data_IF_177418265161
#
_entry.id   IF_177418265161
#
_cell.length_a   1.000
_cell.length_b   1.000
_cell.length_c   1.000
_cell.angle_alpha   90.00
_cell.angle_beta   90.00
_cell.angle_gamma   90.00
#
_symmetry.space_group_name_H-M   'P 1'
#
loop_
_entity.id
_entity.type
_entity.pdbx_description
1 polymer ?
#
# COMPACT_ATOMS: atom_id res chain seq x y z
N UNK A 1 -10.24 17.54 -58.97
CA UNK A 1 -9.73 17.06 -57.33
C UNK A 1 -8.43 16.90 -56.36
N UNK A 2 -8.00 18.28 -56.24
CA UNK A 2 -6.92 18.46 -55.20
C UNK A 2 -7.34 19.08 -53.97
N UNK A 3 -8.51 19.70 -54.23
CA UNK A 3 -9.28 20.30 -52.93
C UNK A 3 -9.76 19.76 -51.75
N UNK A 4 -10.52 18.26 -51.78
CA UNK A 4 -10.85 17.42 -51.29
C UNK A 4 -10.05 16.68 -50.25
N UNK A 5 -8.90 16.39 -50.81
CA UNK A 5 -7.66 15.71 -50.27
C UNK A 5 -6.91 16.63 -49.19
N UNK A 6 -6.87 17.84 -49.04
CA UNK A 6 -6.43 18.60 -48.06
C UNK A 6 -7.36 18.46 -46.66
N UNK A 7 -8.84 18.43 -46.75
CA UNK A 7 -9.88 18.56 -45.48
C UNK A 7 -9.12 17.28 -44.93
N UNK A 8 -9.52 15.82 -45.80
CA UNK A 8 -9.05 15.01 -44.65
C UNK A 8 -8.36 14.76 -44.00
N UNK A 9 -6.78 15.22 -44.26
CA UNK A 9 -5.70 15.82 -43.91
C UNK A 9 -5.64 16.66 -42.64
N UNK A 10 -6.14 17.54 -42.40
CA UNK A 10 -6.31 18.37 -41.52
C UNK A 10 -7.14 17.52 -40.21
N UNK A 11 -8.35 16.79 -40.47
CA UNK A 11 -8.93 15.91 -39.48
C UNK A 11 -7.56 14.93 -38.52
N UNK A 12 -6.98 14.29 -39.72
CA UNK A 12 -6.00 13.33 -38.47
C UNK A 12 -4.82 13.40 -37.72
N UNK A 13 -4.31 15.17 -38.01
CA UNK A 13 -3.34 15.34 -36.94
C UNK A 13 -3.83 16.38 -35.71
N UNK A 14 -5.41 16.09 -35.51
CA UNK A 14 -6.08 16.69 -34.00
C UNK A 14 -5.97 14.98 -33.60
N UNK A 15 -5.14 13.92 -33.38
CA UNK A 15 -4.58 13.07 -32.30
C UNK A 15 -4.51 14.31 -31.06
N UNK A 16 -5.37 14.75 -31.01
CA UNK A 16 -5.34 15.61 -29.18
C UNK A 16 -4.72 14.84 -28.41
N UNK A 17 -3.14 15.20 -27.95
CA UNK A 17 -3.10 15.65 -27.06
C UNK A 17 -3.69 15.63 -25.62
N UNK A 18 -4.60 14.13 -25.33
CA UNK A 18 -5.80 14.52 -24.62
C UNK A 18 -4.90 14.76 -22.96
N UNK A 19 -5.02 16.09 -22.46
CA UNK A 19 -4.35 16.16 -21.44
C UNK A 19 -5.05 15.62 -20.18
N UNK A 20 -4.48 14.34 -20.00
CA UNK A 20 -5.34 13.47 -18.69
C UNK A 20 -5.85 15.00 -17.02
N UNK A 21 -6.29 15.15 -17.07
CA UNK A 21 -6.39 16.38 -16.29
C UNK A 21 -7.31 15.56 -14.96
N UNK A 22 -7.61 13.83 -14.78
CA UNK A 22 -8.12 13.43 -13.77
C UNK A 22 -7.00 13.65 -12.60
N UNK A 23 -5.75 13.77 -12.70
CA UNK A 23 -5.22 14.22 -11.76
C UNK A 23 -4.09 15.37 -11.24
N UNK A 24 -5.01 16.39 -11.82
CA UNK A 24 -5.06 17.61 -11.74
C UNK A 24 -5.36 18.24 -10.76
N UNK A 25 -5.16 19.48 -9.79
CA UNK A 25 -5.69 20.01 -9.01
C UNK A 25 -6.37 21.19 -9.45
N UNK A 26 -7.60 22.04 -8.91
CA UNK A 26 -8.10 23.21 -9.19
C UNK A 26 -7.02 24.41 -8.57
N UNK A 27 -7.23 25.15 -9.81
CA UNK A 27 -6.30 26.44 -9.64
C UNK A 27 -7.15 28.01 -8.91
N UNK A 28 -6.18 28.10 -8.06
CA UNK A 28 -7.21 28.90 -6.89
C UNK A 28 -7.32 30.17 -7.41
N UNK A 29 -8.38 30.74 -8.04
CA UNK A 29 -8.54 32.23 -8.52
C UNK A 29 -8.66 33.21 -7.56
N UNK A 30 -8.68 32.88 -6.52
CA UNK A 30 -9.06 34.10 -5.29
C UNK A 30 -7.82 35.09 -5.52
N UNK A 31 -6.50 34.98 -5.93
CA UNK A 31 -5.70 35.90 -5.72
C UNK A 31 -5.44 37.05 -6.47
N UNK A 32 -4.85 38.19 -6.61
CA UNK A 32 -5.13 39.29 -7.05
C UNK A 32 -4.52 39.29 -8.67
N UNK A 33 -3.99 38.56 -8.49
CA UNK A 33 -3.16 38.08 -10.55
C UNK A 33 -4.85 37.95 -11.20
N UNK A 34 -5.67 37.02 -10.94
CA UNK A 34 -6.91 36.68 -11.06
C UNK A 34 -8.09 38.13 -11.36
N UNK A 35 -7.98 38.85 -10.80
CA UNK A 35 -8.91 40.21 -10.55
C UNK A 35 -8.31 41.19 -11.98
N UNK A 36 -7.02 41.48 -11.57
CA UNK A 36 -6.07 42.16 -12.66
C UNK A 36 -6.13 41.87 -14.15
N UNK A 37 -6.42 40.52 -14.41
CA UNK A 37 -6.08 40.03 -15.40
C UNK A 37 -7.40 39.33 -15.97
N UNK A 38 -8.48 39.46 -16.54
CA UNK A 38 -9.79 39.16 -17.31
C UNK A 38 -9.45 37.53 -17.78
N UNK A 39 -8.25 37.80 -18.83
CA UNK A 39 -8.07 36.66 -19.98
C UNK A 39 -7.53 35.76 -19.11
N UNK A 40 -6.38 35.83 -17.77
CA UNK A 40 -6.25 34.74 -17.49
C UNK A 40 -7.02 34.09 -16.12
N UNK A 41 -7.84 34.89 -15.99
CA UNK A 41 -9.49 34.05 -15.08
C UNK A 41 -10.35 33.54 -15.95
N UNK A 42 -10.47 33.93 -17.30
CA UNK A 42 -11.28 32.97 -17.93
C UNK A 42 -10.81 31.99 -18.49
N UNK A 43 -9.23 31.83 -18.45
CA UNK A 43 -8.54 31.11 -19.02
C UNK A 43 -8.34 29.49 -17.36
N UNK A 44 -8.44 30.17 -16.32
CA UNK A 44 -8.26 29.06 -15.29
C UNK A 44 -9.44 28.82 -14.46
N UNK A 45 -10.78 29.47 -15.32
CA UNK A 45 -11.96 29.11 -15.15
C UNK A 45 -12.34 27.75 -16.50
N UNK A 46 -11.89 28.18 -17.30
CA UNK A 46 -12.06 26.87 -18.67
C UNK A 46 -11.02 25.71 -17.84
N UNK A 47 -9.80 25.83 -17.37
CA UNK A 47 -9.03 24.83 -16.52
C UNK A 47 -9.61 24.24 -15.47
N UNK A 48 -10.41 24.82 -14.89
CA UNK A 48 -11.00 24.03 -13.52
C UNK A 48 -12.27 23.87 -13.86
N UNK A 49 -13.30 23.87 -14.93
CA UNK A 49 -14.03 23.73 -15.66
C UNK A 49 -13.75 22.20 -15.90
N UNK A 50 -12.66 22.20 -16.44
CA UNK A 50 -11.89 20.62 -17.33
C UNK A 50 -11.72 19.65 -16.25
N UNK A 51 -10.81 19.92 -15.22
CA UNK A 51 -10.75 19.28 -13.92
C UNK A 51 -11.81 19.09 -13.22
N UNK A 52 -12.65 19.35 -13.02
CA UNK A 52 -13.70 19.11 -12.45
C UNK A 52 -14.78 18.22 -13.44
N UNK A 53 -14.96 17.98 -14.65
CA UNK A 53 -15.71 17.22 -15.49
C UNK A 53 -14.45 16.00 -15.38
N UNK A 54 -13.14 16.08 -15.53
CA UNK A 54 -12.64 15.02 -15.70
C UNK A 54 -12.91 14.20 -14.50
N UNK A 55 -12.57 14.92 -13.16
CA UNK A 55 -12.89 14.40 -11.68
C UNK A 55 -14.56 13.55 -11.31
N UNK A 56 -15.49 14.19 -11.76
CA UNK A 56 -16.65 13.26 -12.41
C UNK A 56 -16.36 12.45 -13.25
N UNK A 57 -15.86 12.37 -13.87
CA UNK A 57 -16.19 11.12 -14.83
C UNK A 57 -15.63 10.07 -14.56
N UNK A 58 -16.23 9.27 -14.26
CA UNK A 58 -16.41 7.59 -14.37
C UNK A 58 -17.16 7.69 -12.88
N UNK A 59 -17.74 8.39 -12.44
CA UNK A 59 -18.86 7.89 -11.40
C UNK A 59 -19.89 8.50 -11.85
N UNK A 60 -20.98 7.52 -10.92
CA UNK A 60 -22.44 7.86 -11.52
C UNK A 60 -23.50 9.06 -10.48
N UNK A 61 -22.38 9.49 -9.46
CA UNK A 61 -23.15 10.27 -8.30
C UNK A 61 -21.41 10.70 -7.23
N UNK A 62 -21.49 11.69 -6.49
CA UNK A 62 -21.08 12.31 -5.30
C UNK A 62 -20.56 10.65 -4.50
N UNK A 63 -21.83 10.31 -4.13
CA UNK A 63 -22.09 9.15 -3.18
C UNK A 63 -21.52 8.01 -3.52
N UNK A 64 -21.76 7.55 -4.81
CA UNK A 64 -20.82 6.55 -5.54
C UNK A 64 -19.21 6.78 -5.34
N UNK A 65 -18.86 7.97 -5.84
CA UNK A 65 -17.24 8.12 -5.22
C UNK A 65 -17.28 7.83 -3.41
N UNK A 66 -17.90 8.26 -2.67
CA UNK A 66 -17.59 8.06 -1.21
C UNK A 66 -18.03 6.70 -0.82
N UNK A 67 -18.50 5.84 -2.12
CA UNK A 67 -18.58 5.04 -1.18
C UNK A 67 -17.27 3.90 -1.85
N UNK A 68 -16.94 4.32 -3.41
CA UNK A 68 -15.95 3.95 -3.65
C UNK A 68 -14.58 4.05 -2.79
N UNK A 69 -14.71 5.36 -2.21
CA UNK A 69 -13.19 5.37 -1.07
C UNK A 69 -13.61 4.34 -0.12
N UNK A 70 -14.74 4.47 0.76
CA UNK A 70 -14.39 4.02 1.70
C UNK A 70 -14.99 2.66 1.75
N UNK A 71 -14.98 1.64 0.79
CA UNK A 71 -14.56 0.46 -0.01
C UNK A 71 -13.36 0.10 0.06
N UNK A 72 -12.61 1.24 -0.67
CA UNK A 72 -10.76 0.72 -0.98
C UNK A 72 -10.33 1.27 0.14
N UNK A 73 -10.69 2.08 0.86
CA UNK A 73 -10.28 2.09 2.27
C UNK A 73 -9.98 1.02 3.37
N UNK A 74 -11.23 0.78 3.23
CA UNK A 74 -11.95 -0.70 4.30
C UNK A 74 -10.39 -2.18 3.45
N UNK A 75 -10.77 -2.21 2.41
CA UNK A 75 -9.69 -2.54 1.38
C UNK A 75 -7.96 -2.57 1.76
N UNK A 76 -8.22 -1.02 1.92
CA UNK A 76 -6.53 -0.80 2.26
C UNK A 76 -6.37 -1.04 4.18
N UNK A 77 -6.91 -1.27 4.41
CA UNK A 77 -7.12 -1.56 5.82
C UNK A 77 -6.72 -2.85 6.42
N UNK A 78 -7.42 -3.54 5.55
CA UNK A 78 -7.89 -4.97 5.86
C UNK A 78 -6.65 -5.29 5.39
N UNK A 79 -5.98 -5.06 4.29
CA UNK A 79 -4.32 -5.25 3.64
C UNK A 79 -3.26 -5.08 4.73
N UNK A 80 -3.37 -4.04 5.12
CA UNK A 80 -2.68 -3.36 6.05
C UNK A 80 -2.44 -4.17 7.44
N UNK A 81 -3.49 -4.79 7.74
CA UNK A 81 -3.58 -5.50 9.04
C UNK A 81 -3.03 -7.12 8.70
N UNK A 82 -3.36 -7.40 7.65
CA UNK A 82 -3.11 -9.03 6.83
C UNK A 82 -1.73 -8.88 6.68
N UNK A 83 -0.59 -7.88 6.39
CA UNK A 83 0.29 -7.30 5.95
C UNK A 83 1.03 -7.62 7.10
N UNK A 84 0.61 -6.97 8.28
CA UNK A 84 1.33 -6.89 9.50
C UNK A 84 1.16 -8.38 10.47
N UNK A 85 0.25 -9.00 10.52
CA UNK A 85 0.02 -10.22 11.00
C UNK A 85 0.94 -11.20 10.00
N UNK A 86 0.96 -11.23 8.98
CA UNK A 86 2.14 -11.94 7.99
C UNK A 86 3.49 -11.80 8.51
N UNK A 87 3.94 -10.73 8.59
CA UNK A 87 4.93 -10.17 9.00
C UNK A 87 5.24 -10.74 10.86
N UNK A 88 4.84 -10.55 11.47
CA UNK A 88 5.08 -11.34 12.69
C UNK A 88 4.95 -12.96 12.57
N UNK A 89 4.13 -13.46 11.58
CA UNK A 89 4.56 -14.69 11.66
C UNK A 89 5.49 -15.56 11.19
N UNK A 90 5.96 -14.77 10.37
CA UNK A 90 7.70 -14.87 9.63
C UNK A 90 8.52 -14.46 10.89
N UNK A 91 8.64 -13.84 11.42
CA UNK A 91 9.28 -13.69 12.34
C UNK A 91 9.53 -14.69 13.52
N UNK A 92 8.32 -15.14 13.89
CA UNK A 92 7.97 -16.28 14.91
C UNK A 92 8.52 -17.51 13.91
N UNK A 93 8.10 -17.71 12.34
CA UNK A 93 8.47 -18.76 11.91
C UNK A 93 10.38 -18.76 11.65
N UNK A 94 10.71 -17.42 11.30
CA UNK A 94 12.21 -17.24 11.21
C UNK A 94 13.10 -17.98 12.60
N UNK A 95 12.57 -17.80 13.67
CA UNK A 95 12.71 -17.89 15.10
C UNK A 95 12.65 -19.51 15.19
N UNK A 96 11.64 -20.01 14.99
CA UNK A 96 11.96 -22.00 14.53
C UNK A 96 12.52 -22.01 14.10
N UNK A 97 12.75 -21.83 12.74
CA UNK A 97 13.93 -22.30 11.49
C UNK A 97 15.42 -22.17 11.55
N UNK A 98 15.52 -21.16 12.75
CA UNK A 98 16.81 -20.80 12.97
C UNK A 98 17.45 -22.03 14.22
N UNK A 99 16.50 -22.20 15.25
CA UNK A 99 16.34 -23.39 16.33
C UNK A 99 16.62 -24.52 15.49
N UNK A 100 16.01 -24.86 14.61
CA UNK A 100 15.22 -25.72 13.97
C UNK A 100 16.56 -26.04 13.50
N UNK A 101 17.20 -25.57 12.27
CA UNK A 101 18.75 -25.56 12.03
C UNK A 101 19.44 -26.19 12.25
N UNK A 102 19.77 -25.40 13.70
CA UNK A 102 20.79 -25.54 14.40
C UNK A 102 21.03 -26.57 15.51
N UNK A 103 19.61 -27.26 16.05
CA UNK A 103 19.30 -28.57 16.40
C UNK A 103 19.38 -29.83 15.67
N UNK A 104 19.07 -29.48 14.35
CA UNK A 104 19.83 -30.61 13.00
C UNK A 104 21.32 -30.70 13.27
N UNK A 105 21.80 -29.15 12.78
CA UNK A 105 23.46 -29.37 12.48
C UNK A 105 23.59 -30.08 13.78
N UNK A 106 23.56 -30.11 15.40
CA UNK A 106 24.35 -30.45 16.33
C UNK A 106 23.77 -31.55 16.97
N UNK A 107 22.73 -32.36 16.56
CA UNK A 107 22.43 -33.41 16.95
C UNK A 107 23.18 -34.69 16.93
N UNK A 108 24.30 -34.55 16.16
CA UNK A 108 25.17 -35.47 15.78
C UNK A 108 26.06 -36.02 16.92
N UNK A 109 26.17 -34.49 17.77
CA UNK A 109 27.24 -34.06 18.73
C UNK A 109 26.66 -35.18 20.08
N UNK A 110 25.41 -34.48 20.50
CA UNK A 110 24.87 -34.70 21.43
C UNK A 110 24.43 -36.43 21.30
N UNK A 111 23.88 -37.42 20.24
CA UNK A 111 24.14 -38.42 20.40
C UNK A 111 25.27 -38.89 20.63
N UNK A 112 26.72 -38.55 20.16
CA UNK A 112 27.92 -39.69 20.28
C UNK A 112 28.20 -39.22 21.90
N UNK A 113 27.73 -37.63 21.98
CA UNK A 113 27.98 -37.78 23.80
C UNK A 113 27.19 -38.89 24.67
N UNK A 114 26.20 -38.91 24.67
CA UNK A 114 25.35 -40.60 25.22
C UNK A 114 26.17 -41.46 24.96
N UNK A 115 26.73 -41.71 24.21
CA UNK A 115 27.14 -43.01 23.63
C UNK A 115 28.94 -43.18 23.96
N UNK A 116 29.18 -41.75 24.84
CA UNK A 116 30.88 -41.72 24.99
C UNK A 116 31.37 -42.60 25.70
N UNK A 117 32.29 -43.23 25.90
CA UNK A 117 32.90 -43.80 26.99
C UNK A 117 33.53 -43.14 28.19
N UNK A 118 33.94 -42.05 28.15
CA UNK A 118 33.85 -40.62 28.65
C UNK A 118 33.28 -39.65 28.34
N UNK A 119 32.16 -39.50 28.90
CA UNK A 119 31.31 -38.16 28.71
C UNK A 119 32.20 -36.63 29.18
N UNK A 120 33.67 -36.79 30.04
CA UNK A 120 33.72 -35.33 30.47
C UNK A 120 34.32 -34.84 29.53
N UNK A 121 35.45 -35.93 29.13
CA UNK A 121 36.07 -35.47 27.96
C UNK A 121 35.68 -35.18 26.85
N UNK A 122 34.84 -35.69 26.13
CA UNK A 122 33.88 -35.43 24.77
C UNK A 122 33.41 -34.18 25.28
N UNK A 123 32.93 -33.67 26.16
CA UNK A 123 32.08 -32.61 26.50
C UNK A 123 33.09 -31.19 26.55
N UNK A 124 33.88 -31.49 26.60
CA UNK A 124 34.98 -30.63 26.60
C UNK A 124 36.20 -30.44 25.51
N UNK A 125 35.41 -31.39 24.59
CA UNK A 125 36.06 -30.98 23.14
C UNK A 125 35.06 -30.45 22.09
N UNK A 126 33.39 -30.73 22.75
CA UNK A 126 32.47 -30.38 22.25
C UNK A 126 31.56 -29.55 22.41
N UNK A 127 32.01 -28.33 23.47
CA UNK A 127 30.85 -27.70 24.40
C UNK A 127 30.00 -27.17 23.72
N UNK A 128 30.46 -26.32 22.75
CA UNK A 128 29.90 -25.29 22.22
C UNK A 128 28.72 -25.98 21.36
N UNK A 129 28.79 -27.36 20.30
CA UNK A 129 28.01 -27.74 19.92
C UNK A 129 26.97 -28.37 20.87
N UNK A 130 27.28 -29.05 21.89
CA UNK A 130 26.44 -29.38 22.99
C UNK A 130 25.31 -28.85 23.59
N UNK A 131 25.82 -27.52 23.80
CA UNK A 131 25.13 -26.23 24.19
C UNK A 131 24.24 -25.62 23.18
N UNK A 132 24.50 -25.23 22.08
CA UNK A 132 23.92 -24.79 20.90
C UNK A 132 22.76 -25.84 20.93
N UNK A 133 23.01 -27.25 20.90
CA UNK A 133 22.01 -27.97 20.73
C UNK A 133 20.79 -28.09 21.80
N UNK A 134 21.28 -27.94 23.29
CA UNK A 134 20.57 -28.10 24.22
C UNK A 134 20.04 -26.52 24.13
N UNK A 135 20.31 -25.51 23.55
CA UNK A 135 19.74 -24.32 23.82
C UNK A 135 18.61 -24.00 22.88
N UNK A 136 18.95 -24.74 21.04
CA UNK A 136 17.64 -25.07 20.55
C UNK A 136 16.63 -25.96 20.68
N UNK A 137 17.32 -26.84 21.47
CA UNK A 137 15.97 -28.22 22.02
C UNK A 137 15.03 -26.71 22.69
N UNK A 138 15.56 -26.47 24.11
CA UNK A 138 14.46 -25.72 24.82
C UNK A 138 14.06 -24.68 24.07
N UNK A 139 14.50 -23.92 23.19
CA UNK A 139 13.78 -22.72 22.53
C UNK A 139 12.64 -23.57 21.48
N UNK A 140 12.77 -24.46 21.07
CA UNK A 140 11.74 -25.59 19.95
C UNK A 140 10.53 -25.80 21.04
N UNK A 141 10.98 -26.62 22.42
CA UNK A 141 9.85 -26.64 23.22
C UNK A 141 8.99 -25.71 24.03
N UNK A 142 9.48 -24.50 23.62
CA UNK A 142 8.98 -22.71 24.02
C UNK A 142 7.97 -22.47 23.43
N UNK A 143 8.19 -22.85 22.27
CA UNK A 143 7.02 -23.15 20.67
C UNK A 143 6.06 -23.95 21.07
N UNK A 144 6.29 -24.71 21.59
CA UNK A 144 5.43 -25.92 21.58
C UNK A 144 5.83 -27.28 20.71
N UNK A 145 7.25 -26.72 20.08
CA UNK A 145 7.27 -27.66 18.78
C UNK A 145 7.97 -29.24 19.66
N UNK A 146 8.00 -30.62 18.99
CA UNK A 146 8.85 -31.39 18.90
C UNK A 146 9.89 -31.35 18.43
N UNK A 147 11.10 -30.84 18.55
CA UNK A 147 12.11 -31.16 17.50
C UNK A 147 12.25 -32.64 16.60
N UNK A 148 12.00 -33.57 17.49
CA UNK A 148 13.01 -34.71 16.36
C UNK A 148 11.57 -35.28 15.40
N UNK A 149 10.47 -34.49 15.51
CA UNK A 149 9.14 -34.85 14.79
C UNK A 149 9.41 -33.38 13.50
N UNK A 150 10.00 -32.21 13.25
CA UNK A 150 9.74 -31.64 12.55
C UNK A 150 10.76 -31.51 11.49
N UNK A 151 9.44 -31.30 10.56
CA UNK A 151 10.13 -31.58 9.32
C UNK A 151 10.84 -29.73 8.88
N UNK A 152 11.89 -30.15 8.76
CA UNK A 152 12.77 -28.59 8.02
C UNK A 152 12.52 -28.24 6.86
N UNK A 153 12.14 -29.24 6.04
CA UNK A 153 11.92 -28.84 4.27
C UNK A 153 10.64 -28.36 4.50
N UNK A 154 9.47 -28.47 4.98
CA UNK A 154 8.27 -28.26 5.59
C UNK A 154 8.24 -27.05 5.97
N UNK A 155 9.32 -26.59 6.74
CA UNK A 155 9.18 -25.16 7.46
C UNK A 155 9.42 -24.19 6.56
N UNK A 156 10.91 -24.97 5.58
CA UNK A 156 11.81 -23.80 5.31
C UNK A 156 10.33 -23.54 3.75
N UNK A 157 9.71 -24.26 3.08
CA UNK A 157 8.37 -23.81 2.36
C UNK A 157 7.14 -22.88 3.08
N UNK A 158 6.82 -23.48 4.31
CA UNK A 158 5.90 -22.47 4.73
C UNK A 158 6.45 -21.17 4.82
N UNK A 159 7.88 -20.99 5.19
CA UNK A 159 8.52 -19.73 5.15
C UNK A 159 8.52 -18.91 4.18
N UNK A 160 8.89 -19.48 2.87
CA UNK A 160 8.77 -18.85 1.56
C UNK A 160 7.48 -18.78 0.93
N UNK A 161 6.26 -20.02 1.23
CA UNK A 161 5.12 -19.29 0.91
C UNK A 161 4.48 -17.66 1.49
N UNK A 162 4.70 -17.69 3.40
CA UNK A 162 4.63 -16.36 3.90
C UNK A 162 5.20 -15.22 3.28
N UNK A 163 6.35 -15.20 2.82
CA UNK A 163 7.29 -14.48 2.45
C UNK A 163 6.88 -13.89 0.87
N UNK A 164 6.25 -14.68 -0.13
CA UNK A 164 5.51 -14.46 -0.91
C UNK A 164 4.05 -14.13 -0.93
N UNK A 165 3.71 -14.45 -0.14
CA UNK A 165 2.13 -14.12 0.54
C UNK A 165 2.09 -12.35 1.32
N UNK A 166 3.48 -12.12 1.92
CA UNK A 166 3.82 -10.67 2.13
C UNK A 166 4.20 -9.72 1.10
N UNK A 167 4.83 -10.11 0.15
CA UNK A 167 4.83 -9.56 -1.23
C UNK A 167 3.75 -9.24 -1.89
N UNK A 168 2.78 -10.47 -2.04
CA UNK A 168 1.47 -9.61 -2.32
C UNK A 168 0.65 -8.98 -1.77
N UNK A 169 0.35 -8.85 -0.48
CA UNK A 169 -0.40 -8.21 0.60
C UNK A 169 0.58 -6.74 0.41
N UNK A 170 1.68 -6.42 0.56
CA UNK A 170 2.13 -5.34 0.16
C UNK A 170 1.74 -4.33 -1.50
N UNK A 171 1.58 -5.48 -2.34
CA UNK A 171 1.64 -4.89 -3.43
C UNK A 171 -0.31 -4.48 -3.50
N UNK A 172 -1.58 -5.30 -3.05
CA UNK A 172 -2.55 -5.06 -2.80
C UNK A 172 -2.45 -3.94 -2.20
N UNK A 173 -1.89 -3.45 -0.87
CA UNK A 173 -2.23 -2.64 0.07
C UNK A 173 -1.88 -0.83 -0.61
N UNK A 174 -0.40 -0.91 -1.50
CA UNK A 174 0.02 -0.21 -1.93
C UNK A 174 -0.88 0.24 -3.48
N UNK A 175 -1.68 -0.81 -3.79
CA UNK A 175 -2.40 -0.25 -4.67
C UNK A 175 -3.85 0.37 -4.69
N UNK A 176 -4.09 -0.44 -3.58
CA UNK A 176 -5.67 0.48 -2.62
C UNK A 176 -5.50 1.56 -2.09
N UNK A 177 -4.16 1.94 -1.58
CA UNK A 177 -3.77 3.61 -0.78
C UNK A 177 -3.73 4.19 -2.00
N UNK A 178 -3.45 3.95 -3.60
CA UNK A 178 -3.21 5.11 -4.27
C UNK A 178 -4.61 5.35 -5.19
N UNK A 179 -5.17 4.21 -5.09
CA UNK A 179 -6.33 4.38 -5.69
C UNK A 179 -7.86 5.25 -4.89
N UNK A 180 -7.45 4.73 -3.24
CA UNK A 180 -8.15 5.72 -2.03
C UNK A 180 -7.64 7.70 -2.31
N UNK A 181 -6.30 7.49 -2.62
CA UNK A 181 -5.70 9.04 -2.74
C UNK A 181 -6.33 9.52 -4.31
N UNK A 182 -6.19 8.73 -5.17
CA UNK A 182 -6.58 9.31 -6.25
C UNK A 182 -8.52 9.64 -6.42
N UNK A 183 -8.79 8.94 -5.87
CA UNK A 183 -10.42 9.12 -5.54
C UNK A 183 -10.45 9.99 -4.35
N UNK A 184 -9.76 10.64 -3.42
CA UNK A 184 -10.03 11.73 -2.42
C UNK A 184 -9.59 13.10 -3.15
N UNK A 185 -8.47 12.79 -3.99
CA UNK A 185 -8.24 14.09 -4.88
C UNK A 185 -9.57 14.35 -5.67
N UNK A 186 -9.86 13.32 -6.47
CA UNK A 186 -11.52 13.70 -7.57
C UNK A 186 -12.59 14.11 -6.82
N UNK A 187 -12.94 13.86 -5.34
CA UNK A 187 -13.64 14.10 -4.61
C UNK A 187 -13.49 15.95 -4.47
N UNK A 188 -12.19 16.12 -3.60
CA UNK A 188 -11.98 17.31 -3.68
C UNK A 188 -12.05 18.73 -4.28
N UNK A 189 -11.77 17.71 -6.12
CA UNK A 189 -11.95 18.94 -6.97
C UNK A 189 -13.22 19.13 -6.95
N UNK A 190 -14.30 17.85 -6.98
CA UNK A 190 -15.47 18.20 -7.45
C UNK A 190 -16.18 19.27 -5.96
N UNK A 191 -15.97 18.95 -4.61
CA UNK A 191 -16.59 19.27 -3.48
C UNK A 191 -15.75 20.87 -3.61
N UNK A 192 -14.75 21.13 -4.40
CA UNK A 192 -14.20 22.80 -4.16
C UNK A 192 -14.59 23.24 -5.44
N UNK A 193 -14.69 22.59 -6.45
CA UNK A 193 -15.68 23.08 -7.71
C UNK A 193 -17.31 23.66 -7.88
N UNK A 194 -17.86 23.08 -6.92
CA UNK A 194 -18.95 23.29 -6.33
C UNK A 194 -19.09 24.18 -5.84
N UNK A 195 -18.01 24.67 -4.90
CA UNK A 195 -18.25 25.60 -3.59
C UNK A 195 -18.67 24.62 -2.22
N UNK A 196 -19.13 23.33 -2.11
CA UNK A 196 -19.50 22.80 -1.37
C UNK A 196 -18.06 22.86 0.03
N UNK A 197 -16.78 23.07 -0.27
CA UNK A 197 -16.19 23.13 0.50
C UNK A 197 -16.34 25.01 1.56
N UNK A 198 -16.75 25.08 2.41
CA UNK A 198 -17.18 26.57 2.95
C UNK A 198 -16.09 27.06 2.85
N UNK A 199 -15.46 27.84 2.03
CA UNK A 199 -14.22 28.89 1.93
C UNK A 199 -14.88 29.73 3.40
N UNK A 200 -13.86 30.38 4.69
CA UNK A 200 -14.84 31.47 5.47
C UNK A 200 -15.39 32.43 4.86
N UNK A 201 -14.71 32.76 3.97
CA UNK A 201 -15.11 34.41 3.25
C UNK A 201 -16.78 33.76 2.81
N UNK A 202 -17.23 32.95 2.57
CA UNK A 202 -18.24 32.96 1.99
C UNK A 202 -19.62 32.91 3.26
N UNK A 203 -19.18 32.11 4.18
CA UNK A 203 -19.82 32.35 5.43
C UNK A 203 -20.49 33.63 5.92
N UNK A 204 -19.34 34.74 5.68
CA UNK A 204 -19.64 36.35 6.57
C UNK A 204 -20.60 37.13 5.80
N UNK A 205 -20.50 36.77 4.04
CA UNK A 205 -21.38 37.45 3.11
C UNK A 205 -23.15 36.87 3.35
N UNK A 206 -23.54 35.51 3.77
CA UNK A 206 -25.03 35.17 3.97
C UNK A 206 -25.66 35.66 5.50
N UNK A 207 -24.39 36.15 6.50
CA UNK A 207 -24.79 36.38 7.73
C UNK A 207 -25.34 38.14 7.63
N UNK A 208 -24.47 38.74 6.55
CA UNK A 208 -24.92 40.08 6.65
C UNK A 208 -26.32 40.27 5.62
N UNK A 209 -26.98 39.60 5.04
CA UNK A 209 -28.05 39.79 4.37
C UNK A 209 -29.28 39.24 4.46
N UNK A 210 -28.90 38.81 5.98
CA UNK A 210 -29.88 37.70 6.85
C UNK A 210 -30.27 39.15 8.28
N UNK A 211 -29.44 40.30 7.90
CA UNK A 211 -29.58 41.40 9.01
C UNK A 211 -29.89 42.55 9.22
N UNK A 212 -30.66 42.98 7.58
CA UNK A 212 -30.92 44.25 7.06
C UNK A 212 -32.44 43.93 6.85
#
# INVERSE_FOLDING_TARGET
MAAVKRICDRRRAQTALTTDYSRKELIDTSQEKFKQSPGLNHWATIQNLKIAASSYAGADSIEDLEDKISSKSTLAKTARQSLIDTEHQLKELGEILKYAKDYQTNKLYNFRYKKSKDPDAYFRRHETELTLFDGAENMLKRFGINPKTLDLEQLQADYNALQAKKTELQKTYKAAEKEVADLNQKLANIKQYLGQEQTPERAESTKKEQSL
#
